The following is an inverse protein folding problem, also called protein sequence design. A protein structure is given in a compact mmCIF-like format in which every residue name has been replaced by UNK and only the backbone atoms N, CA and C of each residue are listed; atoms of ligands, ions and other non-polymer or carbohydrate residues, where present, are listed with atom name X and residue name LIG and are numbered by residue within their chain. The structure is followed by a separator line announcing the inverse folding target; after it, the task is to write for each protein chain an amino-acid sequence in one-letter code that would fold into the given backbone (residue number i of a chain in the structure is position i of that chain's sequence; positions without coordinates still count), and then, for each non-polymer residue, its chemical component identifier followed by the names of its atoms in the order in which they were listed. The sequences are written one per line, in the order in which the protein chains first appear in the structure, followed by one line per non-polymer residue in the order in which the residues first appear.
data_IF_581105178057
#
_entry.id   IF_581105178057
#
_cell.length_a   1.000
_cell.length_b   1.000
_cell.length_c   1.000
_cell.angle_alpha   90.00
_cell.angle_beta   90.00
_cell.angle_gamma   90.00
#
_symmetry.space_group_name_H-M   'P 1'
#
loop_
_entity.id
_entity.type
_entity.pdbx_description
1 polymer ?
#
# COMPACT_ATOMS: atom_id res chain seq x y z
N UNK A 1 4.07 3.73 23.20
CA UNK A 1 3.18 4.70 22.34
C UNK A 1 2.65 4.01 21.10
N UNK A 2 1.33 4.41 20.85
CA UNK A 2 0.72 4.02 19.64
C UNK A 2 0.77 4.55 18.39
N UNK A 3 1.38 3.96 17.20
CA UNK A 3 1.71 4.80 16.46
C UNK A 3 1.23 3.92 14.61
N UNK A 4 0.66 4.85 13.32
CA UNK A 4 0.55 4.22 12.46
C UNK A 4 2.26 4.52 11.40
N UNK A 5 1.97 3.23 10.99
CA UNK A 5 3.84 3.29 9.65
C UNK A 5 3.12 3.49 8.10
N UNK A 6 3.38 4.49 7.54
CA UNK A 6 2.96 4.57 6.30
C UNK A 6 4.25 4.60 5.30
N UNK A 7 4.38 3.47 4.72
CA UNK A 7 5.29 3.99 3.69
C UNK A 7 4.74 4.73 2.03
N UNK A 8 5.35 5.04 1.07
CA UNK A 8 5.05 5.38 0.32
C UNK A 8 4.02 6.92 0.68
N UNK A 9 4.53 7.60 1.46
CA UNK A 9 3.96 8.70 1.98
C UNK A 9 3.87 10.00 1.25
N UNK A 10 4.66 9.91 0.40
CA UNK A 10 4.78 11.45 0.04
C UNK A 10 3.78 12.05 -1.35
N UNK A 11 3.37 10.91 -1.75
CA UNK A 11 2.55 10.85 -2.73
C UNK A 11 1.09 10.20 -2.84
N UNK A 12 0.22 10.72 -3.77
CA UNK A 12 -0.61 9.53 -3.87
C UNK A 12 -1.92 9.01 -3.17
N UNK A 13 -1.72 7.54 -3.30
CA UNK A 13 -2.36 6.96 -1.79
C UNK A 13 -1.82 7.03 -0.62
N UNK A 14 -0.41 6.90 -0.62
CA UNK A 14 0.03 6.80 0.64
C UNK A 14 0.15 8.59 1.20
N UNK A 15 0.26 9.59 0.67
CA UNK A 15 -0.36 10.71 1.38
C UNK A 15 -1.25 10.88 2.06
N UNK A 16 -2.19 10.30 1.19
CA UNK A 16 -3.93 10.50 1.44
C UNK A 16 -4.30 9.29 2.29
N UNK A 17 -3.73 8.51 2.63
CA UNK A 17 -3.27 7.53 4.43
C UNK A 17 -2.87 8.64 5.35
N UNK A 18 -1.62 9.47 4.87
CA UNK A 18 -1.14 10.26 6.15
C UNK A 18 -2.17 11.06 6.93
N UNK A 19 -3.23 11.98 5.95
CA UNK A 19 -4.20 12.86 6.32
C UNK A 19 -5.43 12.27 6.42
N UNK A 20 -5.74 10.84 6.33
CA UNK A 20 -7.27 10.35 7.05
C UNK A 20 -7.03 9.50 7.86
N UNK A 21 -5.89 9.25 8.35
CA UNK A 21 -5.53 7.85 9.56
C UNK A 21 -5.76 8.90 10.77
N UNK A 22 -5.70 9.86 10.78
CA UNK A 22 -5.62 10.41 12.04
C UNK A 22 -7.28 10.75 12.55
N UNK A 23 -8.13 10.84 11.46
CA UNK A 23 -9.65 11.04 11.50
C UNK A 23 -10.35 9.88 11.44
N UNK A 24 -9.74 8.43 11.41
CA UNK A 24 -10.31 7.33 11.62
C UNK A 24 -9.84 6.65 12.64
N UNK A 25 -8.63 7.28 13.34
CA UNK A 25 -7.86 6.32 14.68
C UNK A 25 -7.62 7.59 15.63
N UNK A 26 -8.05 8.02 16.37
CA UNK A 26 -8.11 9.21 17.05
C UNK A 26 -7.18 8.97 18.27
N UNK A 27 -6.51 7.66 18.68
CA UNK A 27 -5.80 7.30 19.63
C UNK A 27 -3.97 6.91 19.07
N UNK A 28 -3.95 7.81 18.03
CA UNK A 28 -2.36 7.52 17.79
C UNK A 28 -1.41 8.53 18.15
N UNK A 29 -0.09 8.36 19.04
CA UNK A 29 0.78 9.70 19.88
C UNK A 29 1.44 9.74 18.04
N UNK A 30 2.40 9.08 17.69
CA UNK A 30 3.02 8.93 16.05
C UNK A 30 2.63 8.65 14.99
N UNK A 31 2.73 9.21 13.88
CA UNK A 31 2.81 8.58 12.66
C UNK A 31 4.25 8.70 11.86
N UNK A 32 4.63 7.23 11.78
CA UNK A 32 5.88 7.40 11.14
C UNK A 32 5.90 7.05 9.67
N UNK A 33 6.04 7.98 8.65
CA UNK A 33 5.88 8.46 7.30
C UNK A 33 7.29 8.30 6.69
N UNK A 34 7.46 7.53 5.14
CA UNK A 34 8.29 6.91 4.97
C UNK A 34 8.65 6.70 3.21
N UNK A 35 9.28 7.79 3.08
CA UNK A 35 9.42 7.48 1.43
C UNK A 35 10.67 8.33 1.05
N UNK A 36 11.30 8.45 0.04
CA UNK A 36 12.54 9.08 -0.47
C UNK A 36 12.36 10.45 -0.54
N UNK A 37 11.41 11.39 -0.94
CA UNK A 37 11.42 12.44 -1.02
C UNK A 37 11.11 13.26 0.32
N UNK A 38 11.86 13.50 0.86
CA UNK A 38 11.96 13.90 2.34
C UNK A 38 11.35 15.79 2.35
N UNK A 39 11.73 16.38 1.47
CA UNK A 39 10.82 17.59 1.51
C UNK A 39 9.44 18.20 1.41
N UNK A 40 8.83 16.83 0.82
CA UNK A 40 7.31 16.45 0.57
C UNK A 40 6.79 15.87 1.79
N UNK A 41 7.67 14.88 2.80
CA UNK A 41 7.51 14.81 4.01
C UNK A 41 7.67 15.49 4.92
N UNK A 42 8.84 16.66 4.58
CA UNK A 42 8.56 17.38 5.84
C UNK A 42 6.97 18.19 5.13
N UNK A 43 6.73 18.86 4.34
CA UNK A 43 5.65 19.66 4.11
C UNK A 43 4.08 19.02 4.88
N UNK A 44 4.28 17.50 4.43
CA UNK A 44 3.21 16.56 4.74
C UNK A 44 3.31 16.85 6.31
N UNK A 45 4.41 16.49 7.14
CA UNK A 45 4.49 16.57 8.55
C UNK A 45 4.18 17.93 9.22
N UNK A 46 3.82 19.17 8.30
CA UNK A 46 3.50 20.78 9.14
C UNK A 46 2.02 20.90 8.99
N UNK A 47 1.35 19.66 8.03
CA UNK A 47 -0.45 20.11 8.25
C UNK A 47 -0.68 18.97 8.86
N UNK A 48 -0.17 18.00 9.41
CA UNK A 48 -0.85 16.88 10.28
C UNK A 48 -1.15 17.10 11.72
N UNK A 49 -1.75 16.78 12.10
CA UNK A 49 -2.76 16.69 13.14
C UNK A 49 -2.19 16.08 14.48
N UNK A 50 -0.84 14.72 13.88
CA UNK A 50 -1.00 14.39 15.18
C UNK A 50 1.03 13.87 14.45
N UNK A 51 2.10 14.02 15.78
CA UNK A 51 2.87 13.88 15.85
C UNK A 51 3.72 12.95 14.55
N UNK A 52 5.11 13.50 13.72
CA UNK A 52 4.49 12.62 12.81
C UNK A 52 6.94 12.46 12.59
N UNK A 53 6.88 11.27 12.41
CA UNK A 53 8.48 11.26 12.66
C UNK A 53 8.56 10.73 10.90
N UNK A 54 9.69 11.26 10.62
CA UNK A 54 10.10 11.03 8.97
C UNK A 54 11.07 10.45 9.01
N UNK A 55 10.76 9.34 7.89
CA UNK A 55 12.09 8.24 7.22
C UNK A 55 11.84 8.68 5.89
N UNK A 56 13.26 9.48 5.87
CA UNK A 56 13.73 9.92 4.42
C UNK A 56 14.98 8.82 3.83
N UNK A 57 14.47 8.15 2.71
CA UNK A 57 14.97 6.61 2.19
C UNK A 57 14.47 5.59 1.64
N UNK A 58 15.15 5.10 0.95
CA UNK A 58 14.69 3.86 -0.34
C UNK A 58 14.75 2.58 1.11
N UNK A 59 13.34 2.27 0.24
CA UNK A 59 12.98 0.94 0.90
C UNK A 59 13.72 -0.29 0.44
N UNK A 60 14.35 -0.03 -0.58
CA UNK A 60 14.96 -1.46 -1.36
C UNK A 60 16.65 -1.14 -0.74
N UNK A 61 16.59 -0.08 0.01
CA UNK A 61 18.33 -0.05 0.29
C UNK A 61 18.06 -0.78 1.84
N UNK A 62 18.94 -1.92 2.03
CA UNK A 62 19.21 -2.52 3.19
C UNK A 62 19.92 -1.85 4.25
N UNK A 63 20.52 -0.65 4.14
CA UNK A 63 20.93 0.22 5.37
C UNK A 63 19.80 0.87 5.62
N UNK A 64 19.41 1.59 5.09
CA UNK A 64 17.86 2.27 4.87
C UNK A 64 16.95 1.28 6.25
N UNK A 65 16.85 0.17 5.75
CA UNK A 65 15.51 -0.55 6.29
C UNK A 65 16.36 -0.89 7.80
N UNK A 66 17.72 -1.01 8.13
CA UNK A 66 18.30 -1.15 9.35
C UNK A 66 18.19 0.28 10.30
N UNK A 67 17.91 1.14 9.95
CA UNK A 67 17.79 2.57 10.68
C UNK A 67 16.53 2.34 10.70
N UNK A 68 15.45 2.04 10.60
CA UNK A 68 14.26 1.65 10.72
C UNK A 68 13.93 0.88 11.69
N UNK A 69 14.92 -0.64 11.45
CA UNK A 69 14.80 -1.75 12.97
C UNK A 69 15.29 -0.90 13.97
N UNK A 70 16.32 -0.50 13.81
CA UNK A 70 17.08 0.04 14.90
C UNK A 70 16.20 0.98 16.20
N UNK A 71 15.51 1.86 15.25
CA UNK A 71 14.18 2.60 15.93
C UNK A 71 13.29 2.21 16.09
N UNK A 72 12.90 1.14 15.88
CA UNK A 72 11.51 -0.06 16.33
C UNK A 72 12.24 -0.76 17.29
N UNK A 73 13.53 -1.07 17.68
CA UNK A 73 14.11 -2.11 18.34
C UNK A 73 14.10 -0.96 19.84
N UNK A 74 14.77 0.30 19.46
CA UNK A 74 14.98 1.49 20.73
C UNK A 74 13.35 1.51 21.41
N UNK A 75 12.52 1.90 20.52
CA UNK A 75 11.09 2.89 20.96
C UNK A 75 10.15 1.68 21.59
N UNK A 76 10.50 0.12 20.66
CA UNK A 76 9.33 -0.72 21.21
C UNK A 76 8.30 -0.02 21.02
N UNK A 77 7.32 0.31 19.51
CA UNK A 77 5.95 1.20 19.77
C UNK A 77 5.02 0.35 19.74
N UNK A 78 3.65 0.50 19.86
CA UNK A 78 2.51 -0.49 19.52
C UNK A 78 2.12 -0.29 18.17
N UNK A 79 2.33 -0.84 17.62
CA UNK A 79 1.88 -0.55 15.74
C UNK A 79 0.66 -0.46 15.98
N UNK A 80 -0.50 0.27 15.68
CA UNK A 80 -1.80 0.10 15.48
C UNK A 80 -2.25 -0.52 14.18
N UNK A 81 -1.55 0.31 13.30
CA UNK A 81 -1.34 -0.12 11.71
C UNK A 81 -0.38 0.24 10.63
N UNK A 82 0.10 -0.40 9.81
CA UNK A 82 0.62 -0.42 8.71
C UNK A 82 -0.02 -0.19 7.32
N UNK A 83 0.40 0.94 6.73
CA UNK A 83 0.24 0.92 5.63
C UNK A 83 1.48 0.40 4.06
N UNK A 84 1.42 -0.54 3.70
CA UNK A 84 2.28 -0.38 2.81
C UNK A 84 1.64 -0.27 1.27
N UNK A 85 2.22 1.03 1.14
CA UNK A 85 1.77 1.94 0.09
C UNK A 85 2.38 2.16 -1.15
N UNK A 86 4.06 2.05 -0.71
CA UNK A 86 5.25 1.92 -1.49
C UNK A 86 5.11 1.46 -2.51
N UNK A 87 5.49 1.28 -4.05
CA UNK A 87 5.12 0.76 -5.22
C UNK A 87 5.34 1.71 -6.32
N UNK A 88 5.15 1.72 -7.37
CA UNK A 88 5.07 1.96 -9.39
C UNK A 88 5.15 0.68 -10.04
N UNK A 89 4.69 1.40 -11.26
CA UNK A 89 3.95 0.65 -12.40
C UNK A 89 5.19 0.97 -13.57
N UNK A 90 5.67 0.37 -14.41
CA UNK A 90 5.95 0.58 -15.94
C UNK A 90 5.16 -0.22 -16.75
N UNK A 91 4.97 0.31 -17.66
CA UNK A 91 3.98 -0.53 -19.08
C UNK A 91 5.22 -0.67 -20.01
N UNK A 92 4.90 -1.51 -20.75
CA UNK A 92 5.60 -1.89 -22.12
C UNK A 92 5.77 -3.45 -22.10
N UNK A 93 5.81 -4.16 -23.30
CA UNK A 93 5.67 -5.82 -24.16
C UNK A 93 7.11 -5.79 -23.56
N UNK A 94 7.13 -7.12 -23.36
CA UNK A 94 8.23 -7.95 -22.67
C UNK A 94 9.64 -7.74 -23.44
N UNK A 95 9.57 -7.89 -24.98
CA UNK A 95 10.54 -7.63 -25.86
C UNK A 95 11.04 -5.73 -26.13
N UNK A 96 9.71 -5.11 -26.03
CA UNK A 96 9.91 -3.56 -26.01
C UNK A 96 10.98 -3.30 -24.75
N UNK A 97 10.65 -3.83 -22.98
CA UNK A 97 11.51 -3.36 -22.17
C UNK A 97 12.71 -4.36 -22.10
N UNK A 98 12.72 -5.44 -22.65
CA UNK A 98 14.21 -5.98 -22.73
C UNK A 98 15.31 -5.60 -23.48
N UNK A 99 15.09 -4.52 -24.55
CA UNK A 99 15.91 -3.97 -24.80
C UNK A 99 16.63 -2.38 -23.96
N UNK A 100 15.84 -1.74 -23.56
CA UNK A 100 15.93 -0.77 -22.99
C UNK A 100 15.59 -0.21 -21.33
N UNK A 101 15.00 -1.01 -20.91
CA UNK A 101 14.13 -0.80 -19.72
C UNK A 101 14.20 -1.91 -18.49
N UNK A 102 14.73 -3.14 -18.67
CA UNK A 102 14.85 -4.27 -17.93
C UNK A 102 15.18 -3.80 -16.36
N UNK A 103 15.80 -3.02 -15.85
CA UNK A 103 16.37 -2.38 -14.90
C UNK A 103 15.48 -2.19 -13.71
N UNK A 104 14.10 -1.09 -14.51
CA UNK A 104 12.90 -0.69 -14.01
C UNK A 104 12.19 -1.79 -13.87
N UNK A 105 12.08 -2.96 -14.21
CA UNK A 105 11.33 -3.86 -14.02
C UNK A 105 12.04 -4.57 -12.81
N UNK A 106 13.13 -4.57 -12.61
CA UNK A 106 13.52 -5.25 -11.70
C UNK A 106 13.73 -4.74 -10.63
N UNK A 107 13.98 -3.11 -10.42
CA UNK A 107 12.78 -2.31 -9.50
C UNK A 107 11.94 -2.14 -8.68
N UNK A 108 10.65 -3.05 -10.09
CA UNK A 108 9.63 -2.54 -9.36
C UNK A 108 9.24 -4.23 -8.34
N UNK A 109 10.00 -5.26 -8.87
CA UNK A 109 9.62 -6.20 -7.90
C UNK A 109 10.31 -5.89 -6.50
N UNK A 110 11.88 -5.29 -6.54
CA UNK A 110 12.38 -4.86 -5.31
C UNK A 110 11.28 -3.98 -4.84
N UNK A 111 10.58 -3.29 -5.07
CA UNK A 111 9.75 -2.07 -4.57
C UNK A 111 8.41 -2.86 -3.78
N UNK A 112 7.62 -3.13 -4.89
CA UNK A 112 6.45 -3.55 -4.57
C UNK A 112 6.47 -5.14 -4.12
N UNK A 113 7.46 -5.90 -3.92
CA UNK A 113 7.62 -7.42 -3.31
C UNK A 113 8.21 -7.29 -2.13
N UNK A 114 9.76 -7.05 -2.02
CA UNK A 114 10.49 -7.24 -1.52
C UNK A 114 10.36 -6.41 -0.08
N UNK A 115 10.37 -5.10 -0.52
CA UNK A 115 10.56 -3.99 0.50
C UNK A 115 9.04 -4.00 0.73
N UNK A 116 8.29 -4.61 0.58
CA UNK A 116 6.74 -4.21 1.14
C UNK A 116 6.79 -5.41 2.15
N UNK A 117 7.53 -6.60 1.89
CA UNK A 117 7.78 -8.18 2.67
C UNK A 117 8.23 -7.61 3.96
N UNK A 118 9.89 -7.09 3.74
CA UNK A 118 10.44 -6.51 4.56
C UNK A 118 9.96 -5.81 5.60
N UNK A 119 8.84 -4.66 5.15
CA UNK A 119 8.20 -4.02 6.16
C UNK A 119 7.66 -4.39 6.70
N UNK A 120 7.08 -5.46 6.91
CA UNK A 120 5.86 -6.45 7.05
C UNK A 120 6.77 -7.08 8.08
N UNK A 121 7.76 -7.85 7.81
CA UNK A 121 8.00 -8.76 8.67
C UNK A 121 8.96 -7.21 9.95
N UNK A 122 9.78 -6.50 9.11
CA UNK A 122 10.16 -5.86 10.67
C UNK A 122 9.35 -5.04 11.69
N UNK A 123 7.83 -4.90 11.20
CA UNK A 123 6.61 -4.63 12.26
C UNK A 123 5.90 -5.42 12.50
N UNK A 124 6.24 -6.12 12.27
CA UNK A 124 5.23 -7.73 12.82
C UNK A 124 5.34 -7.79 14.30
N UNK A 125 6.77 -7.78 14.89
CA UNK A 125 6.92 -8.14 16.49
C UNK A 125 6.60 -7.36 17.28
N UNK A 126 5.89 -5.76 16.98
CA UNK A 126 5.09 -4.61 17.30
C UNK A 126 3.65 -4.61 17.19
N UNK A 127 3.27 -5.69 16.15
CA UNK A 127 1.58 -5.89 16.14
C UNK A 127 1.01 -6.24 17.29
N UNK A 128 0.20 -6.00 17.86
CA UNK A 128 -1.07 -6.19 18.83
C UNK A 128 -2.04 -6.54 18.23
N UNK A 129 -2.95 -7.20 19.26
CA UNK A 129 -4.63 -7.03 19.44
C UNK A 129 -5.41 -6.07 18.91
N UNK A 130 -5.84 -6.48 17.42
CA UNK A 130 -6.54 -5.10 17.48
C UNK A 130 -5.65 -4.47 16.27
N UNK A 131 -4.68 -4.20 16.03
CA UNK A 131 -3.60 -3.95 14.62
C UNK A 131 -4.14 -4.03 13.15
N UNK A 132 -3.76 -3.21 12.73
CA UNK A 132 -4.33 -3.37 11.01
C UNK A 132 -3.76 -3.15 9.97
N UNK A 133 -3.01 -4.14 8.89
CA UNK A 133 -2.24 -3.89 7.66
C UNK A 133 -2.97 -3.77 6.78
N UNK A 134 -2.93 -2.70 5.74
CA UNK A 134 -2.96 -2.42 4.60
C UNK A 134 -2.32 -2.67 3.63
N UNK A 135 -2.61 -3.26 2.73
CA UNK A 135 -1.04 -3.89 1.77
C UNK A 135 -1.86 -3.10 0.47
N UNK A 136 -0.77 -2.68 -0.36
CA UNK A 136 -1.89 -1.71 -1.72
C UNK A 136 -1.44 -2.47 -2.62
N UNK A 137 -2.18 -3.93 -3.12
CA UNK A 137 -2.42 -4.35 -4.56
C UNK A 137 -2.69 -3.08 -5.29
N UNK A 138 -3.77 -3.94 -6.59
CA UNK A 138 -4.27 -3.69 -7.44
C UNK A 138 -5.61 -4.85 -8.02
N UNK A 139 -6.59 -4.08 -8.96
CA UNK A 139 -7.29 -4.78 -10.06
C UNK A 139 -6.50 -5.44 -10.64
N UNK A 140 -5.19 -4.81 -10.91
CA UNK A 140 -4.30 -5.99 -12.26
C UNK A 140 -3.77 -7.27 -10.88
N UNK A 141 -3.66 -7.47 -9.84
CA UNK A 141 -3.99 -8.61 -9.02
C UNK A 141 -4.57 -10.31 -9.72
N UNK A 142 -5.94 -9.87 -10.22
CA UNK A 142 -6.40 -11.39 -10.35
C UNK A 142 -6.58 -11.67 -11.73
N UNK A 143 -6.01 -10.87 -12.99
CA UNK A 143 -6.11 -11.68 -14.30
C UNK A 143 -4.57 -10.96 -14.69
N UNK A 144 -4.06 -11.77 -15.72
CA UNK A 144 -2.97 -11.28 -16.53
C UNK A 144 -3.38 -10.40 -17.36
N UNK A 145 -2.07 -9.43 -17.59
CA UNK A 145 -2.08 -8.11 -17.92
C UNK A 145 -1.16 -7.83 -18.99
N UNK A 146 -1.78 -8.00 -20.69
CA UNK A 146 -0.24 -8.03 -21.12
C UNK A 146 0.30 -6.09 -21.42
N UNK A 147 1.03 -6.18 -22.07
CA UNK A 147 2.08 -4.79 -21.66
C UNK A 147 2.16 -4.39 -19.84
N UNK A 148 1.82 -5.12 -19.14
CA UNK A 148 1.59 -4.70 -17.69
C UNK A 148 2.20 -5.76 -16.90
N UNK A 149 2.71 -7.01 -17.74
CA UNK A 149 2.78 -8.55 -16.81
C UNK A 149 3.53 -8.86 -15.60
N UNK A 150 4.66 -7.25 -15.60
CA UNK A 150 5.25 -7.73 -14.67
C UNK A 150 4.83 -6.85 -13.14
N UNK A 151 4.01 -5.65 -13.39
CA UNK A 151 3.27 -5.20 -12.60
C UNK A 151 2.75 -5.99 -12.21
N UNK A 152 1.38 -6.87 -12.90
CA UNK A 152 0.45 -7.50 -12.59
C UNK A 152 1.11 -8.95 -11.28
N UNK A 153 2.34 -9.49 -12.06
CA UNK A 153 2.48 -10.34 -11.11
C UNK A 153 3.05 -9.62 -9.81
N UNK A 154 3.97 -8.58 -9.30
CA UNK A 154 3.46 -8.20 -8.68
C UNK A 154 2.61 -7.64 -7.34
N UNK A 155 1.71 -7.53 -7.94
CA UNK A 155 -0.36 -7.17 -7.50
C UNK A 155 -0.35 -8.78 -6.96
N UNK A 156 -0.34 -9.34 -7.93
CA UNK A 156 -0.99 -11.16 -7.26
C UNK A 156 0.03 -11.44 -6.20
N UNK A 157 1.46 -11.26 -6.06
CA UNK A 157 2.35 -11.07 -5.26
C UNK A 157 1.39 -10.70 -3.77
N UNK A 158 1.16 -9.43 -3.84
CA UNK A 158 0.47 -9.07 -2.37
C UNK A 158 -0.29 -9.10 -2.43
N UNK A 159 -1.82 -9.53 -3.41
CA UNK A 159 -2.89 -10.06 -2.66
C UNK A 159 -2.51 -11.64 -1.92
N UNK A 160 -1.98 -12.34 -2.75
CA UNK A 160 -1.53 -13.85 -2.06
C UNK A 160 -0.85 -13.43 -0.43
N UNK A 161 0.19 -12.52 -0.68
CA UNK A 161 0.80 -12.72 0.78
C UNK A 161 -0.28 -11.92 1.98
N UNK A 162 -0.87 -11.34 1.36
CA UNK A 162 -1.94 -10.30 2.19
C UNK A 162 -2.77 -11.46 3.13
N UNK A 163 -3.74 -12.06 1.85
CA UNK A 163 -4.66 -13.08 2.09
C UNK A 163 -4.01 -14.38 2.91
N UNK A 164 -2.65 -15.02 2.80
CA UNK A 164 -1.51 -15.94 3.77
C UNK A 164 -1.83 -15.08 5.31
N UNK A 165 -0.94 -14.27 5.35
CA UNK A 165 -1.05 -13.25 6.65
C UNK A 165 -2.39 -13.19 7.64
N UNK A 166 -3.40 -12.60 6.66
CA UNK A 166 -4.74 -12.26 7.03
C UNK A 166 -5.37 -13.93 8.18
N UNK A 167 -5.30 -15.10 7.58
CA UNK A 167 -5.25 -16.32 8.06
C UNK A 167 -4.19 -16.77 9.06
N UNK A 168 -3.52 -16.38 9.15
CA UNK A 168 -1.96 -16.94 10.42
C UNK A 168 -2.35 -16.01 11.53
N UNK A 169 -2.69 -14.91 11.10
CA UNK A 169 -2.93 -13.81 11.97
C UNK A 169 -4.13 -13.11 12.60
N UNK A 170 -5.14 -14.30 12.05
CA UNK A 170 -6.86 -13.82 12.40
C UNK A 170 -6.58 -14.59 13.96
N UNK A 171 -6.63 -15.58 14.53
CA UNK A 171 -6.39 -16.03 16.06
C UNK A 171 -5.26 -14.71 16.84
N UNK A 172 -4.40 -14.18 16.12
CA UNK A 172 -4.08 -12.88 17.19
C UNK A 172 -4.43 -12.06 17.01
N UNK A 173 -6.10 -11.59 16.51
CA UNK A 173 -6.46 -10.28 16.49
C UNK A 173 -5.88 -9.32 15.45
N UNK A 174 -4.81 -9.59 14.61
CA UNK A 174 -4.26 -8.80 13.54
C UNK A 174 -5.02 -8.77 12.48
N UNK A 175 -5.53 -7.72 11.60
CA UNK A 175 -6.49 -7.44 10.82
C UNK A 175 -5.94 -7.64 9.34
N UNK A 176 -5.43 -8.62 8.52
CA UNK A 176 -4.62 -7.37 6.89
C UNK A 176 -5.55 -7.52 5.83
N UNK A 177 -5.92 -6.50 4.99
CA UNK A 177 -6.29 -5.94 4.41
C UNK A 177 -5.69 -5.98 3.08
N UNK A 178 -6.10 -6.37 2.02
CA UNK A 178 -5.53 -6.23 0.47
C UNK A 178 -6.53 -5.18 0.33
N UNK A 179 -5.93 -3.87 -0.55
CA UNK A 179 -6.53 -2.71 -1.28
C UNK A 179 -5.91 -2.73 -2.88
N UNK A 180 -7.25 -3.63 -3.54
CA UNK A 180 -7.03 -3.78 -4.83
C UNK A 180 -7.80 -2.82 -5.64
N UNK A 181 -7.39 -1.21 -5.61
CA UNK A 181 -8.15 -0.19 -6.79
C UNK A 181 -8.31 -0.35 -8.02
N UNK A 182 -9.17 -0.19 -8.95
CA UNK A 182 -8.41 -0.35 -10.08
C UNK A 182 -8.23 1.19 -10.29
N UNK A 183 -7.99 1.93 -11.64
CA UNK A 183 -6.85 2.92 -11.83
C UNK A 183 -7.42 4.27 -10.88
N UNK A 184 -6.45 4.56 -10.22
CA UNK A 184 -6.98 5.50 -9.58
C UNK A 184 -5.51 7.03 -9.84
N UNK A 185 -6.36 8.37 -9.62
CA UNK A 185 -5.74 9.79 -10.15
C UNK A 185 -4.62 9.73 -9.11
N UNK A 186 -3.41 9.67 -9.70
CA UNK A 186 -2.36 10.13 -8.79
C UNK A 186 -1.09 9.82 -9.50
N UNK A 187 0.03 10.18 -9.29
CA UNK A 187 1.29 10.64 -10.14
C UNK A 187 1.99 9.04 -10.64
N UNK A 188 1.09 7.70 -9.86
CA UNK A 188 1.45 6.61 -10.57
C UNK A 188 1.93 6.67 -12.06
N UNK A 189 0.17 7.37 -12.89
CA UNK A 189 0.41 6.90 -14.44
C UNK A 189 1.51 8.42 -14.71
N UNK A 190 2.36 9.17 -14.15
CA UNK A 190 3.26 10.23 -15.01
C UNK A 190 4.18 9.00 -14.92
N UNK A 191 4.76 7.37 -13.83
CA UNK A 191 5.81 6.75 -14.09
C UNK A 191 5.41 6.23 -15.65
N UNK A 192 4.04 5.68 -14.99
CA UNK A 192 3.54 4.20 -15.80
C UNK A 192 3.16 3.96 -17.04
N UNK A 193 3.09 5.55 -17.97
CA UNK A 193 1.88 5.41 -18.91
C UNK A 193 0.84 6.12 -18.67
N UNK A 194 0.67 7.17 -19.15
CA UNK A 194 -1.34 7.20 -18.89
C UNK A 194 -2.23 6.54 -20.01
N UNK A 195 -3.32 6.01 -19.02
CA UNK A 195 -3.89 5.22 -20.13
C UNK A 195 -4.24 5.78 -21.48
N UNK A 196 -3.94 4.73 -22.65
CA UNK A 196 -4.20 4.66 -24.10
C UNK A 196 -5.83 5.53 -24.29
N UNK A 197 -6.80 4.86 -23.37
CA UNK A 197 -7.89 4.96 -23.36
C UNK A 197 -8.51 5.98 -22.96
N UNK A 198 -9.26 7.52 -23.55
CA UNK A 198 -10.14 8.52 -22.58
C UNK A 198 -11.11 8.14 -21.84
N UNK A 199 -11.41 7.18 -22.16
CA UNK A 199 -12.73 6.61 -21.09
C UNK A 199 -11.96 5.80 -20.03
N UNK A 200 -10.96 5.33 -19.98
CA UNK A 200 -10.67 5.08 -18.53
C UNK A 200 -9.80 5.72 -17.78
N UNK A 201 -10.07 7.13 -18.58
CA UNK A 201 -8.83 8.43 -17.82
C UNK A 201 -10.41 9.34 -17.57
N UNK A 202 -11.80 8.97 -17.84
CA UNK A 202 -12.69 9.41 -17.42
C UNK A 202 -13.36 8.83 -15.70
N UNK A 203 -12.73 7.24 -16.15
CA UNK A 203 -13.47 6.95 -14.83
C UNK A 203 -12.51 6.15 -13.38
N UNK A 204 -11.42 7.17 -13.52
CA UNK A 204 -10.71 6.81 -12.18
C UNK A 204 -10.90 7.16 -11.06
N UNK A 205 -10.61 6.31 -9.86
CA UNK A 205 -11.38 6.84 -8.69
C UNK A 205 -9.97 7.96 -8.37
N UNK A 206 -10.98 8.62 -7.19
CA UNK A 206 -9.85 9.79 -6.78
C UNK A 206 -9.16 9.16 -5.51
N UNK A 207 -8.26 9.38 -5.42
CA UNK A 207 -7.16 8.88 -4.46
C UNK A 207 -8.20 9.07 -2.80
N UNK A 208 -9.00 10.20 -2.00
CA UNK A 208 -9.37 10.37 -0.83
C UNK A 208 -10.44 9.55 -0.86
N UNK A 209 -11.27 9.03 -2.04
CA UNK A 209 -12.16 7.94 -1.77
C UNK A 209 -11.84 6.82 -1.59
N UNK A 210 -10.97 6.30 -2.26
CA UNK A 210 -10.82 4.76 -2.21
C UNK A 210 -9.87 4.55 -0.63
N UNK A 211 -9.00 5.63 -0.43
CA UNK A 211 -8.40 5.97 0.78
C UNK A 211 -9.53 5.71 1.97
N UNK A 212 -10.45 6.69 1.89
CA UNK A 212 -11.81 6.41 3.03
C UNK A 212 -12.44 4.95 2.76
N UNK A 213 -11.97 4.09 1.94
CA UNK A 213 -13.06 2.93 1.83
C UNK A 213 -12.31 2.17 2.65
N UNK A 214 -10.87 2.14 1.89
CA UNK A 214 -9.84 1.41 2.45
C UNK A 214 -9.71 1.03 4.29
N UNK A 215 -9.74 2.32 4.63
CA UNK A 215 -9.93 2.61 5.98
C UNK A 215 -11.37 2.26 6.81
N UNK A 216 -12.33 2.29 6.51
CA UNK A 216 -13.60 1.71 6.36
C UNK A 216 -13.54 0.03 6.38
N UNK A 217 -12.75 -0.22 5.70
CA UNK A 217 -13.03 -1.76 5.64
C UNK A 217 -12.22 -2.29 6.33
N UNK A 218 -10.90 -1.75 6.39
CA UNK A 218 -9.50 -2.10 7.67
C UNK A 218 -10.86 -1.91 9.49
N UNK A 219 -11.28 -1.04 9.13
CA UNK A 219 -12.30 -0.69 10.34
C UNK A 219 -13.22 -1.67 10.73
N UNK A 220 -14.33 -2.35 9.78
CA UNK A 220 -14.63 -3.57 9.12
C UNK A 220 -14.24 -5.11 9.27
N UNK A 221 -12.78 -5.17 9.66
CA UNK A 221 -12.00 -6.11 9.41
C UNK A 221 -12.18 -7.11 8.56
N UNK A 222 -12.56 -6.90 7.64
CA UNK A 222 -12.02 -7.63 5.91
C UNK A 222 -10.97 -7.74 5.44
N UNK A 223 -10.80 -8.62 4.78
CA UNK A 223 -9.74 -9.64 4.44
C UNK A 223 -9.19 -9.32 3.21
N UNK A 224 -9.84 -8.23 2.30
CA UNK A 224 -9.74 -8.21 0.58
C UNK A 224 -10.89 -7.47 0.21
N UNK A 225 -10.24 -6.29 -0.47
CA UNK A 225 -11.04 -5.18 -1.18
C UNK A 225 -11.25 -4.96 -2.65
N UNK A 226 -11.97 -5.72 -2.87
CA UNK A 226 -12.07 -4.79 -4.81
C UNK A 226 -12.87 -3.68 -4.48
N UNK A 227 -12.24 -2.46 -4.94
CA UNK A 227 -12.57 -1.26 -4.85
C UNK A 227 -12.83 -1.00 -7.06
N UNK A 228 -14.06 -1.51 -7.06
CA UNK A 228 -14.67 -1.33 -8.73
C UNK A 228 -15.45 0.36 -8.16
N UNK A 229 -14.88 1.20 -8.97
CA UNK A 229 -15.62 2.84 -9.08
C UNK A 229 -16.69 2.00 -10.44
N UNK A 230 -17.62 2.53 -9.84
CA UNK A 230 -19.12 2.08 -10.86
C UNK A 230 -19.34 3.63 -10.51
N UNK A 231 -20.08 4.40 -12.16
CA UNK A 231 -20.30 5.77 -12.56
C UNK A 231 -21.04 5.72 -11.23
N UNK A 232 -21.10 7.39 -11.23
CA UNK A 232 -21.91 8.22 -10.45
C UNK A 232 -21.68 8.07 -8.48
N UNK A 233 -20.27 8.05 -8.16
CA UNK A 233 -19.92 8.23 -6.75
C UNK A 233 -19.84 6.57 -5.91
N UNK A 234 -20.43 5.90 -5.89
CA UNK A 234 -20.63 4.69 -5.63
C UNK A 234 -19.81 3.82 -5.60
N UNK A 235 -18.73 3.32 -4.72
CA UNK A 235 -17.75 2.15 -4.69
C UNK A 235 -18.58 1.10 -3.95
N UNK A 236 -18.61 0.27 -4.97
CA UNK A 236 -19.52 -1.27 -4.75
C UNK A 236 -17.49 -2.72 -4.54
N UNK A 237 -17.97 -2.43 -2.98
CA UNK A 237 -17.24 -3.92 -2.79
C UNK A 237 -17.70 -5.19 -2.84
N UNK A 238 -17.13 -5.55 -3.51
CA UNK A 238 -17.34 -7.06 -4.45
C UNK A 238 -16.72 -8.30 -3.17
N UNK A 239 -17.99 -8.74 -2.51
CA UNK A 239 -17.52 -10.20 -2.23
C UNK A 239 -16.86 -11.31 -2.89
N UNK A 240 -15.97 -11.07 -2.51
CA UNK A 240 -15.03 -12.85 -2.50
C UNK A 240 -16.06 -13.61 -2.77
N UNK A 241 -17.21 -14.42 -3.20
CA UNK A 241 -17.70 -15.48 -2.49
C UNK A 241 -16.84 -16.97 -2.94
N UNK A 242 -15.89 -16.97 -2.99
CA UNK A 242 -14.48 -18.09 -2.96
C UNK A 242 -14.19 -18.40 -1.72
N UNK A 243 -15.05 -18.81 -1.18
CA UNK A 243 -15.10 -19.57 0.15
C UNK A 243 -14.14 -20.75 0.56
N UNK A 244 -13.24 -21.23 0.87
CA UNK A 244 -12.93 -22.20 0.89
C UNK A 244 -12.44 -23.40 0.07
N UNK A 245 -11.28 -22.42 -0.18
CA UNK A 245 -10.03 -23.84 -0.88
C UNK A 245 -9.94 -24.44 0.25
N UNK A 246 -10.64 -25.65 0.95
CA UNK A 246 -9.72 -26.75 1.80
C UNK A 246 -8.43 -27.05 1.44
N UNK A 247 -7.39 -27.34 2.12
CA UNK A 247 -6.09 -27.97 2.06
C UNK A 247 -6.11 -28.95 2.64
#
# INVERSE_FOLDING_TARGET
MKIAVITGASSGMGREFVRQIPHFYMNLDELWIISRRKDRLEAIAKTCSVPVRIFAGDLTDPMFLQTVKDTLQRLRPDIRMLVNAAGFGKSGTVLDIAKEEWPAQSEMVRLNCEALTNMTLLCAPYLSQGSRILQIASAAAFAPQPQFAVYAATKSYVLSFSRALGAEWKKKGIYVTAVCPGPVDTEFFERCGQPENPLKKMTMAKAPNVVKQALLDARRKKSSLNLRVLDEGTVHTGQDRSGQLEF
#
